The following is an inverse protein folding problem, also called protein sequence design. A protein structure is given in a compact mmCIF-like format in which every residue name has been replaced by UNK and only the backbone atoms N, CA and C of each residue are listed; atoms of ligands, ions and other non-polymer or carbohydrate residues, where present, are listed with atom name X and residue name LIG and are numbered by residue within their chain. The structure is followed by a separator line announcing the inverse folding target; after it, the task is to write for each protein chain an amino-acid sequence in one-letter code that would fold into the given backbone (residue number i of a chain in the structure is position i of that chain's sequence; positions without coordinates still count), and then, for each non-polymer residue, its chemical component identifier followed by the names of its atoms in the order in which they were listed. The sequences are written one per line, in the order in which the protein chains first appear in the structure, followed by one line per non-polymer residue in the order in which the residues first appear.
data_IF_610587955965
#
_entry.id   IF_610587955965
#
_cell.length_a   1.000
_cell.length_b   1.000
_cell.length_c   1.000
_cell.angle_alpha   90.00
_cell.angle_beta   90.00
_cell.angle_gamma   90.00
#
_symmetry.space_group_name_H-M   'P 1'
#
loop_
_entity.id
_entity.type
_entity.pdbx_description
1 polymer ?
#
# COMPACT_ATOMS: atom_id res chain seq x y z
N UNK A 1 12.43 8.41 15.40
CA UNK A 1 11.44 7.92 16.02
C UNK A 1 11.34 6.67 16.45
N UNK A 2 11.93 5.87 15.26
CA UNK A 2 11.93 5.04 15.33
C UNK A 2 12.91 3.43 15.25
N UNK A 3 13.56 4.85 16.71
CA UNK A 3 15.29 3.93 17.19
C UNK A 3 14.54 2.95 18.10
N UNK A 4 13.64 2.80 18.57
CA UNK A 4 12.75 1.82 18.82
C UNK A 4 12.77 -0.08 17.99
N UNK A 5 12.36 -0.13 16.90
CA UNK A 5 12.68 -0.66 15.94
C UNK A 5 13.58 -1.22 15.55
N UNK A 6 14.58 -0.36 14.86
CA UNK A 6 15.91 -0.46 14.87
C UNK A 6 16.84 -0.88 16.33
N UNK A 7 16.44 -0.85 17.09
CA UNK A 7 17.46 -0.38 18.18
C UNK A 7 16.72 -2.35 19.21
N UNK A 8 16.35 -3.14 18.42
CA UNK A 8 16.21 -4.33 19.17
C UNK A 8 15.56 -4.54 20.21
N UNK A 9 14.68 -4.10 21.25
CA UNK A 9 13.86 -4.32 21.55
C UNK A 9 12.72 -5.27 21.14
N UNK A 10 12.88 -6.63 21.32
CA UNK A 10 12.69 -7.65 20.93
C UNK A 10 10.90 -7.68 21.68
N UNK A 11 10.11 -7.36 20.61
CA UNK A 11 8.75 -7.71 20.75
C UNK A 11 8.60 -9.10 20.38
N UNK A 12 8.88 -9.87 21.47
CA UNK A 12 8.29 -11.32 20.98
C UNK A 12 7.19 -11.73 20.45
N UNK A 13 6.89 -12.04 19.16
CA UNK A 13 5.64 -12.10 18.73
C UNK A 13 5.24 -14.10 18.60
N UNK A 14 4.44 -14.37 19.58
CA UNK A 14 4.22 -16.31 19.70
C UNK A 14 3.84 -16.85 18.57
N UNK A 15 3.02 -15.81 17.45
CA UNK A 15 2.41 -15.98 16.18
C UNK A 15 3.56 -15.51 14.75
N UNK A 16 3.23 -16.65 14.21
CA UNK A 16 4.21 -17.16 13.03
C UNK A 16 3.88 -15.83 11.73
N UNK A 17 2.46 -14.77 12.01
CA UNK A 17 1.87 -13.95 11.00
C UNK A 17 2.79 -12.67 12.06
N UNK A 18 2.96 -12.15 12.97
CA UNK A 18 3.03 -10.91 13.66
C UNK A 18 4.44 -11.04 13.71
N UNK A 19 5.41 -12.03 13.26
CA UNK A 19 6.51 -12.08 13.40
C UNK A 19 7.10 -11.79 11.73
N UNK A 20 5.97 -12.11 10.77
CA UNK A 20 6.17 -12.03 9.47
C UNK A 20 6.25 -10.47 9.01
N UNK A 21 4.81 -10.07 9.82
CA UNK A 21 4.79 -8.04 9.73
C UNK A 21 5.70 -7.42 10.57
N UNK A 22 6.14 -7.85 11.73
CA UNK A 22 7.55 -7.37 12.33
C UNK A 22 8.61 -7.05 11.20
N UNK A 23 9.22 -8.49 10.34
CA UNK A 23 10.23 -8.42 9.33
C UNK A 23 9.68 -7.55 8.18
N UNK A 24 8.50 -6.87 7.78
CA UNK A 24 8.39 -6.19 6.31
C UNK A 24 8.41 -4.96 7.11
N UNK A 25 7.58 -4.62 8.40
CA UNK A 25 8.35 -3.27 9.09
C UNK A 25 9.37 -3.11 9.11
N UNK A 26 10.40 -3.62 10.01
CA UNK A 26 11.85 -3.58 9.64
C UNK A 26 12.46 -3.38 8.03
N UNK A 27 11.98 -3.90 7.13
CA UNK A 27 12.64 -3.57 5.67
C UNK A 27 12.20 -2.30 5.26
N UNK A 28 10.92 -2.16 5.57
CA UNK A 28 10.36 -0.57 5.30
C UNK A 28 11.04 0.44 6.24
N UNK A 29 11.74 0.19 7.20
CA UNK A 29 12.42 1.03 8.19
C UNK A 29 14.34 1.59 7.80
N UNK A 30 14.95 -0.02 7.63
CA UNK A 30 15.95 0.04 7.06
C UNK A 30 16.05 0.53 5.59
N UNK A 31 15.41 0.04 4.66
CA UNK A 31 15.41 0.67 2.94
C UNK A 31 13.96 0.81 2.74
N UNK A 32 12.91 2.17 3.41
CA UNK A 32 12.00 2.57 2.87
C UNK A 32 11.70 2.57 1.26
N UNK A 33 12.33 3.42 0.48
CA UNK A 33 12.82 3.38 -1.17
C UNK A 33 12.51 2.24 -1.80
N UNK A 34 13.39 1.18 -1.34
CA UNK A 34 13.07 0.10 -2.31
C UNK A 34 11.98 -1.11 -1.94
N UNK A 35 11.79 -0.79 -0.89
CA UNK A 35 10.28 -1.91 0.18
C UNK A 35 9.35 -0.80 -0.27
N UNK A 36 8.60 0.33 -0.54
CA UNK A 36 7.76 1.37 -0.89
C UNK A 36 7.63 1.26 -2.76
N UNK A 37 9.11 1.10 -3.28
CA UNK A 37 8.89 0.53 -4.84
C UNK A 37 8.24 -0.38 -5.12
N UNK A 38 8.81 -1.30 -4.34
CA UNK A 38 8.27 -3.30 -4.25
C UNK A 38 6.85 -3.34 -4.45
N UNK A 39 6.01 -2.64 -2.86
CA UNK A 39 4.80 -2.67 -2.58
C UNK A 39 3.90 -1.52 -4.31
N UNK A 40 4.43 -0.67 -4.42
CA UNK A 40 3.63 -0.35 -5.63
C UNK A 40 3.95 -0.84 -7.12
N UNK A 41 4.69 -1.68 -7.53
CA UNK A 41 4.53 -2.74 -8.42
C UNK A 41 3.76 -3.77 -8.13
N UNK A 42 3.49 -4.08 -6.91
CA UNK A 42 2.57 -5.41 -6.55
C UNK A 42 0.90 -4.73 -7.03
N UNK A 43 0.90 -3.55 -6.49
CA UNK A 43 -0.43 -2.72 -6.32
C UNK A 43 -0.66 -2.54 -8.55
N UNK A 44 0.73 -1.91 -8.82
CA UNK A 44 0.41 -1.78 -9.95
C UNK A 44 -0.25 -2.87 -11.09
N UNK A 45 0.74 -3.91 -10.52
CA UNK A 45 0.02 -5.47 -11.09
C UNK A 45 -1.22 -6.09 -10.87
N UNK A 46 -1.96 -5.82 -9.65
CA UNK A 46 -3.27 -6.43 -9.06
C UNK A 46 -4.40 -5.42 -10.28
N UNK A 47 -3.81 -3.74 -9.92
CA UNK A 47 -4.94 -3.03 -11.07
C UNK A 47 -4.29 -3.43 -12.59
N UNK A 48 -3.45 -3.41 -12.53
CA UNK A 48 -3.58 -4.46 -14.04
C UNK A 48 -3.91 -5.43 -14.64
N UNK A 49 -3.97 -6.48 -13.59
CA UNK A 49 -4.74 -7.85 -13.80
C UNK A 49 -6.39 -7.44 -13.58
N UNK A 50 -6.81 -6.77 -12.58
CA UNK A 50 -8.15 -5.97 -12.62
C UNK A 50 -8.69 -5.37 -13.99
N UNK A 51 -8.01 -4.75 -14.50
CA UNK A 51 -8.23 -3.98 -15.75
C UNK A 51 -8.27 -4.96 -16.87
N UNK A 52 -7.27 -5.78 -16.92
CA UNK A 52 -7.43 -6.72 -18.31
C UNK A 52 -8.74 -7.25 -18.03
N UNK A 53 -9.64 -7.73 -16.95
CA UNK A 53 -10.18 -8.82 -16.14
C UNK A 53 -11.30 -7.99 -16.90
N UNK A 54 -11.43 -6.48 -16.35
CA UNK A 54 -12.84 -5.78 -16.98
C UNK A 54 -12.98 -5.95 -18.39
N UNK A 55 -11.96 -5.65 -19.26
CA UNK A 55 -12.10 -5.72 -20.47
C UNK A 55 -12.33 -7.02 -20.90
N UNK A 56 -11.76 -8.26 -20.80
CA UNK A 56 -12.10 -9.56 -21.17
C UNK A 56 -14.38 -9.54 -20.84
N UNK A 57 -14.67 -9.23 -19.46
CA UNK A 57 -16.05 -9.55 -19.70
C UNK A 57 -16.82 -8.45 -20.08
N UNK A 58 -15.61 -7.19 -20.29
CA UNK A 58 -16.82 -5.82 -20.87
C UNK A 58 -16.56 -6.47 -23.01
N UNK A 59 -15.72 -6.80 -23.58
CA UNK A 59 -15.17 -6.59 -24.75
C UNK A 59 -15.46 -8.07 -25.31
N UNK A 60 -14.84 -8.84 -24.40
CA UNK A 60 -15.18 -10.88 -24.79
C UNK A 60 -16.11 -11.01 -24.34
N UNK A 61 -17.65 -10.45 -23.63
CA UNK A 61 -18.47 -10.77 -23.64
C UNK A 61 -17.95 -12.04 -22.70
N UNK A 62 -17.17 -12.53 -21.95
CA UNK A 62 -16.89 -13.74 -21.24
C UNK A 62 -17.26 -13.21 -20.08
N UNK A 63 -18.02 -13.93 -19.15
CA UNK A 63 -18.89 -13.35 -18.27
C UNK A 63 -18.20 -14.03 -17.00
N UNK A 64 -17.31 -15.05 -17.22
CA UNK A 64 -16.17 -15.79 -16.17
C UNK A 64 -14.81 -16.29 -16.43
N UNK A 65 -14.11 -14.79 -17.03
CA UNK A 65 -12.73 -15.16 -17.58
C UNK A 65 -12.07 -16.00 -16.73
N UNK A 66 -10.75 -16.31 -17.11
CA UNK A 66 -9.95 -17.71 -16.19
C UNK A 66 -9.11 -16.61 -15.07
N UNK A 67 -9.28 -16.41 -14.18
CA UNK A 67 -8.34 -15.88 -13.23
C UNK A 67 -9.64 -14.48 -12.49
N UNK A 68 -10.52 -14.10 -12.45
CA UNK A 68 -11.38 -12.91 -12.44
C UNK A 68 -11.63 -13.27 -11.11
N UNK A 69 -12.02 -14.40 -10.65
CA UNK A 69 -12.48 -14.14 -9.10
C UNK A 69 -11.02 -14.40 -8.22
N UNK A 70 -9.74 -14.71 -8.37
CA UNK A 70 -8.47 -14.49 -7.95
C UNK A 70 -8.17 -13.05 -8.08
N UNK A 71 -8.58 -12.18 -9.28
CA UNK A 71 -7.88 -10.85 -9.17
C UNK A 71 -8.80 -10.52 -8.37
N UNK A 72 -10.25 -10.47 -8.52
CA UNK A 72 -11.31 -9.82 -7.13
C UNK A 72 -10.80 -9.71 -5.73
N UNK A 73 -10.26 -11.09 -5.54
CA UNK A 73 -10.24 -11.65 -4.33
C UNK A 73 -8.76 -10.84 -3.92
N UNK A 74 -7.73 -10.52 -4.73
CA UNK A 74 -6.25 -9.60 -4.85
C UNK A 74 -6.71 -8.48 -4.92
N UNK A 75 -7.57 -7.67 -5.41
CA UNK A 75 -7.82 -6.33 -5.70
C UNK A 75 -8.88 -5.56 -4.88
N UNK A 76 -9.54 -6.15 -4.74
CA UNK A 76 -10.61 -5.63 -3.71
C UNK A 76 -10.64 -4.92 -3.01
N UNK A 77 -9.96 -5.46 -1.87
CA UNK A 77 -9.27 -5.12 -0.54
C UNK A 77 -8.17 -4.40 -0.34
N UNK A 78 -7.24 -4.10 -1.65
CA UNK A 78 -6.85 -2.71 -2.08
C UNK A 78 -7.49 -1.63 -2.17
N UNK A 79 -8.13 -1.75 -3.20
CA UNK A 79 -9.42 -0.65 -3.46
C UNK A 79 -9.80 -0.20 -2.22
N UNK A 80 -10.85 -0.89 -1.29
CA UNK A 80 -11.10 -0.90 -0.21
C UNK A 80 -10.51 -0.03 0.52
N UNK A 81 -9.08 -0.32 0.84
CA UNK A 81 -8.16 0.16 1.69
C UNK A 81 -7.94 1.96 1.42
N UNK A 82 -7.96 2.05 0.03
CA UNK A 82 -7.55 3.46 -0.67
C UNK A 82 -8.67 4.18 -0.97
N UNK A 83 -9.87 3.82 -0.66
CA UNK A 83 -11.57 4.45 -0.62
C UNK A 83 -11.33 5.08 0.66
N UNK A 84 -10.78 3.57 1.46
CA UNK A 84 -11.45 4.46 3.25
C UNK A 84 -10.27 5.57 3.66
N UNK A 85 -9.10 5.61 3.11
CA UNK A 85 -8.10 6.36 3.17
C UNK A 85 -8.28 8.04 2.66
N UNK A 86 -9.24 7.90 1.64
CA UNK A 86 -9.70 9.16 0.64
C UNK A 86 -11.04 9.35 1.39
N UNK A 87 -11.74 8.88 1.60
CA UNK A 87 -12.83 9.47 2.89
C UNK A 87 -12.41 10.18 3.92
N UNK A 88 -11.56 9.24 4.41
CA UNK A 88 -11.18 9.68 5.45
C UNK A 88 -10.48 11.01 5.98
N UNK A 89 -9.33 11.16 4.35
CA UNK A 89 -8.48 12.33 4.56
C UNK A 89 -9.70 13.22 4.45
N UNK A 90 -10.54 13.07 3.47
CA UNK A 90 -11.49 14.23 3.03
C UNK A 90 -12.36 14.53 4.53
N UNK A 91 -12.60 13.95 5.22
CA UNK A 91 -13.66 13.81 6.03
C UNK A 91 -13.50 14.56 7.60
N UNK A 92 -12.09 14.14 7.64
CA UNK A 92 -11.06 14.25 8.99
C UNK A 92 -10.33 15.13 8.69
N UNK A 93 -9.78 15.81 7.92
CA UNK A 93 -8.68 16.34 7.49
C UNK A 93 -8.58 17.86 6.03
N UNK A 94 -9.52 17.84 5.47
CA UNK A 94 -10.68 18.45 4.22
C UNK A 94 -9.16 18.39 3.46
N UNK A 95 -8.91 17.11 2.97
CA UNK A 95 -7.64 17.07 2.05
C UNK A 95 -8.23 15.82 0.69
N UNK A 96 -8.45 17.05 -0.16
CA UNK A 96 -9.08 16.33 -1.57
C UNK A 96 -8.49 14.72 -1.89
N UNK A 97 -9.25 14.22 -2.92
CA UNK A 97 -8.45 12.98 -3.22
C UNK A 97 -7.49 13.00 -4.17
N UNK A 98 -7.12 13.87 -4.99
CA UNK A 98 -6.73 13.95 -6.05
C UNK A 98 -5.32 14.71 -5.01
N UNK A 99 -5.22 15.70 -4.26
CA UNK A 99 -4.40 16.59 -3.15
C UNK A 99 -3.61 15.07 -2.39
N UNK A 100 -4.29 14.27 -2.21
CA UNK A 100 -3.65 12.77 -1.22
C UNK A 100 -2.98 12.19 -2.26
N UNK A 101 -3.29 12.25 -3.29
CA UNK A 101 -2.87 10.81 -4.53
C UNK A 101 -1.38 11.52 -4.80
N UNK A 102 -1.32 13.10 -5.20
CA UNK A 102 -0.07 14.12 -5.46
C UNK A 102 1.18 13.91 -3.78
N UNK A 103 0.29 14.07 -2.89
CA UNK A 103 1.16 14.03 -1.61
C UNK A 103 1.97 12.48 -1.60
N UNK A 104 1.19 11.66 -1.89
CA UNK A 104 1.72 9.87 -1.87
C UNK A 104 2.61 9.97 -2.97
N UNK A 105 2.56 10.49 -4.24
CA UNK A 105 4.26 10.11 -5.36
C UNK A 105 4.29 11.23 -4.99
N UNK A 106 4.64 12.62 -4.21
CA UNK A 106 5.76 13.39 -3.32
C UNK A 106 6.53 12.29 -2.37
N UNK A 107 6.15 11.85 -1.47
CA UNK A 107 5.80 10.83 -0.07
C UNK A 107 6.90 9.60 -0.92
N UNK A 108 6.68 9.12 -1.97
CA UNK A 108 7.32 7.84 -2.64
C UNK A 108 8.58 8.20 -2.92
N UNK A 109 8.52 9.58 -3.37
CA UNK A 109 9.93 10.09 -4.26
C UNK A 109 10.51 10.29 -3.46
N UNK A 110 10.26 10.99 -2.23
CA UNK A 110 11.03 11.60 -1.30
C UNK A 110 11.57 10.63 0.06
N UNK A 111 10.99 9.47 -0.19
CA UNK A 111 10.95 8.29 0.93
C UNK A 111 12.85 7.99 0.66
N UNK A 112 12.91 7.86 2.19
CA UNK A 112 14.54 7.21 2.41
C UNK A 112 15.32 8.95 2.41
N UNK A 113 15.09 9.68 1.77
CA UNK A 113 15.58 11.16 2.59
C UNK A 113 15.73 11.84 3.61
N UNK A 114 16.59 12.23 4.62
CA UNK A 114 16.80 12.64 5.60
C UNK A 114 15.79 13.83 6.08
N UNK A 115 14.54 13.74 7.40
CA UNK A 115 13.99 14.42 7.05
C UNK A 115 12.60 14.94 6.48
N UNK A 116 12.33 14.07 5.42
CA UNK A 116 11.62 14.46 4.32
C UNK A 116 10.09 13.67 4.97
N UNK A 117 10.42 12.25 4.61
CA UNK A 117 8.91 11.47 4.49
C UNK A 117 9.38 10.05 5.39
N UNK A 118 8.88 9.91 6.74
CA UNK A 118 8.60 8.55 7.44
C UNK A 118 7.45 7.33 7.40
N UNK A 119 7.47 6.41 7.47
CA UNK A 119 6.82 5.63 7.23
C UNK A 119 5.51 5.99 8.13
N UNK A 120 5.26 6.18 9.28
CA UNK A 120 4.32 6.87 9.96
C UNK A 120 3.93 8.21 9.29
N UNK A 121 4.79 9.10 9.25
CA UNK A 121 4.49 10.82 8.41
C UNK A 121 3.64 10.69 6.98
N UNK A 122 3.93 9.34 6.50
CA UNK A 122 2.97 9.01 5.17
C UNK A 122 1.64 8.22 5.55
N UNK A 123 1.44 8.57 6.56
CA UNK A 123 -0.08 7.68 7.28
C UNK A 123 -0.98 9.15 8.41
N UNK A 124 -0.03 10.10 8.78
CA UNK A 124 -0.58 11.27 9.20
C UNK A 124 -0.54 12.31 8.85
N UNK A 125 -2.17 12.84 9.09
CA UNK A 125 -2.27 13.86 8.08
C UNK A 125 -2.53 15.26 9.43
#
# INVERSE_FOLDING_TARGET
MYSWLLSGNVIDFLDFRSQQALNRMKQLAEDPKSTLNRVRKYINHALHRLYRQRNMVLHGGDARPVGLESTLLCSGPLISAVLDQMIHAEQFHGVAPLQLAARAEVGLTAGGLDGAWNPANLLSF
#
